data_IF_246882398836
#
_entry.id   IF_246882398836
#
_cell.length_a   1.000
_cell.length_b   1.000
_cell.length_c   1.000
_cell.angle_alpha   90.00
_cell.angle_beta   90.00
_cell.angle_gamma   90.00
#
_symmetry.space_group_name_H-M   'P 1'
#
loop_
_entity.id
_entity.type
_entity.pdbx_description
1 polymer ?
#
# COMPACT_ATOMS: atom_id res chain seq x y z
N UNK A 1 -9.95 -11.20 3.58
CA UNK A 1 -9.40 -12.60 4.76
C UNK A 1 -10.36 -13.45 5.10
N UNK A 2 -11.59 -12.45 5.89
CA UNK A 2 -12.17 -13.23 6.87
C UNK A 2 -11.36 -13.52 7.77
N UNK A 3 -10.45 -12.40 8.51
CA UNK A 3 -9.40 -12.74 9.64
C UNK A 3 -11.13 -12.54 11.34
N UNK A 4 -10.83 -13.15 11.80
CA UNK A 4 -11.20 -13.12 12.90
C UNK A 4 -10.44 -13.22 14.40
N UNK A 5 -11.15 -12.44 15.40
CA UNK A 5 -10.58 -13.06 16.56
C UNK A 5 -9.84 -14.07 16.92
N UNK A 6 -8.44 -13.98 17.44
CA UNK A 6 -7.68 -15.30 17.64
C UNK A 6 -6.74 -15.47 16.58
N UNK A 7 -7.12 -15.00 15.17
CA UNK A 7 -6.36 -15.24 14.32
C UNK A 7 -5.12 -14.98 13.99
N UNK A 8 -4.00 -15.63 13.55
CA UNK A 8 -2.72 -15.21 12.99
C UNK A 8 -2.32 -15.29 11.75
N UNK A 9 -1.70 -13.71 11.10
CA UNK A 9 -1.84 -13.21 9.76
C UNK A 9 -0.27 -13.40 9.34
N UNK A 10 0.10 -14.03 8.33
CA UNK A 10 1.04 -13.50 7.94
C UNK A 10 0.65 -12.55 6.73
N UNK A 11 1.70 -11.71 6.07
CA UNK A 11 1.83 -10.58 5.56
C UNK A 11 3.21 -10.12 5.30
N UNK A 12 3.70 -9.51 4.03
CA UNK A 12 4.37 -8.55 3.43
C UNK A 12 4.36 -7.24 4.30
N UNK A 13 5.44 -6.47 4.59
CA UNK A 13 5.84 -5.31 5.83
C UNK A 13 5.00 -4.49 4.86
N UNK A 14 6.06 -4.03 3.77
CA UNK A 14 5.49 -2.95 2.58
C UNK A 14 5.56 -1.60 3.59
N UNK A 15 6.47 -1.20 4.10
CA UNK A 15 6.52 0.16 4.66
C UNK A 15 5.41 0.27 5.91
N UNK A 16 4.43 -0.80 6.68
CA UNK A 16 3.88 -1.53 7.84
C UNK A 16 2.28 -0.56 7.45
N UNK A 17 2.02 0.04 6.28
CA UNK A 17 0.57 0.40 5.96
C UNK A 17 -0.58 -0.65 6.39
N UNK A 18 -0.52 -1.42 5.06
CA UNK A 18 -1.34 -2.63 4.83
C UNK A 18 -1.39 -3.57 6.25
N UNK A 19 0.03 -3.79 6.68
CA UNK A 19 -0.01 -4.95 7.90
C UNK A 19 -0.26 -4.42 9.02
N UNK A 20 -0.29 -3.01 9.77
CA UNK A 20 -1.09 -2.26 10.68
C UNK A 20 -2.67 -2.28 10.21
N UNK A 21 -3.03 -1.76 9.04
CA UNK A 21 -4.35 -2.22 8.89
C UNK A 21 -5.61 -3.60 9.33
N UNK A 22 -4.43 -4.41 9.34
CA UNK A 22 -4.94 -5.73 9.40
C UNK A 22 -4.98 -6.30 10.64
N UNK A 23 -4.94 -5.06 11.79
CA UNK A 23 -5.06 -4.90 13.34
C UNK A 23 -6.40 -4.67 13.38
N UNK A 24 -7.31 -4.12 12.66
CA UNK A 24 -8.67 -3.79 12.81
C UNK A 24 -9.42 -4.87 12.76
N UNK A 25 -9.24 -5.90 12.35
CA UNK A 25 -9.83 -6.86 11.93
C UNK A 25 -9.74 -8.03 13.74
N UNK A 26 -9.38 -7.43 14.59
CA UNK A 26 -8.74 -8.36 15.91
C UNK A 26 -8.27 -9.26 15.86
N UNK A 27 -6.99 -9.61 15.15
CA UNK A 27 -6.44 -10.87 14.86
C UNK A 27 -5.42 -10.62 16.47
N UNK A 28 -4.87 -12.21 16.65
CA UNK A 28 -4.01 -12.13 17.68
C UNK A 28 -2.33 -11.76 17.48
N UNK A 29 -2.60 -12.08 16.36
CA UNK A 29 -1.00 -11.70 15.74
C UNK A 29 -0.85 -11.76 14.51
N UNK A 30 -0.29 -10.20 13.67
CA UNK A 30 0.78 -9.75 12.26
C UNK A 30 1.87 -9.95 12.19
N UNK A 31 2.55 -11.27 11.53
CA UNK A 31 3.66 -10.89 11.69
C UNK A 31 3.87 -10.88 9.95
N UNK A 32 4.55 -9.56 9.73
CA UNK A 32 4.68 -9.01 8.92
C UNK A 32 6.39 -9.18 8.40
N UNK A 33 6.39 -10.00 7.31
CA UNK A 33 8.19 -10.11 6.44
C UNK A 33 8.37 -9.01 5.25
N UNK A 34 9.98 -8.13 5.61
CA UNK A 34 10.33 -7.73 4.30
C UNK A 34 12.01 -7.82 4.13
N UNK A 35 12.35 -7.84 2.95
CA UNK A 35 13.61 -7.78 2.67
C UNK A 35 14.37 -6.02 2.91
N UNK A 36 13.59 -5.18 2.68
CA UNK A 36 14.29 -4.35 2.76
C UNK A 36 14.18 -3.35 4.09
N UNK A 37 15.64 -3.53 4.74
CA UNK A 37 15.57 -2.62 5.82
C UNK A 37 15.16 -1.42 6.36
N UNK A 38 15.37 -0.35 5.40
CA UNK A 38 14.27 0.67 5.37
C UNK A 38 12.84 0.94 5.10
N UNK A 39 12.50 -0.04 4.65
CA UNK A 39 11.00 -0.22 4.78
C UNK A 39 10.25 -1.27 6.52
N UNK A 40 11.49 -1.93 7.02
CA UNK A 40 11.39 -2.81 7.90
C UNK A 40 11.18 -1.25 8.95
N UNK A 41 12.46 -0.20 8.79
CA UNK A 41 12.05 1.00 9.69
C UNK A 41 11.15 1.82 10.20
N UNK A 42 10.63 1.85 8.59
CA UNK A 42 9.67 2.44 8.71
C UNK A 42 8.71 2.27 9.40
N UNK A 43 7.99 0.81 8.91
CA UNK A 43 6.94 0.36 9.61
C UNK A 43 7.46 0.20 11.36
N UNK A 44 8.34 0.16 11.73
CA UNK A 44 8.69 0.05 13.29
C UNK A 44 8.47 1.32 13.88
N UNK A 45 8.99 2.07 13.05
CA UNK A 45 8.79 4.10 13.39
C UNK A 45 7.56 4.15 13.37
N UNK A 46 6.71 3.68 12.48
CA UNK A 46 5.18 4.32 12.69
C UNK A 46 4.54 3.87 13.55
N UNK A 47 4.71 2.13 14.16
CA UNK A 47 4.40 1.76 14.82
C UNK A 47 4.30 1.99 16.21
N UNK A 48 5.99 2.60 16.84
CA UNK A 48 6.20 3.26 17.94
C UNK A 48 5.47 4.44 17.96
N UNK A 49 5.15 5.07 16.45
CA UNK A 49 4.34 6.43 16.67
C UNK A 49 2.68 6.61 17.50
N UNK A 50 2.30 5.33 16.86
CA UNK A 50 0.85 4.90 17.11
C UNK A 50 0.75 4.18 18.67
N UNK A 51 1.81 3.40 19.16
CA UNK A 51 1.85 3.01 20.39
C UNK A 51 2.55 4.39 21.24
N UNK A 52 3.05 5.32 21.09
CA UNK A 52 3.61 5.97 22.09
C UNK A 52 2.93 7.40 22.04
N UNK A 53 2.41 8.13 21.01
CA UNK A 53 1.76 9.57 20.69
C UNK A 53 -0.01 9.48 20.52
N UNK A 54 -0.62 10.41 21.10
CA UNK A 54 -1.72 10.99 20.92
C UNK A 54 -1.54 11.18 18.94
N UNK A 55 -3.28 11.00 18.63
CA UNK A 55 -3.42 10.88 16.88
C UNK A 55 -2.87 12.09 16.69
N UNK A 56 -3.14 13.20 17.53
CA UNK A 56 -2.84 14.93 16.74
C UNK A 56 -1.01 14.89 16.33
N UNK A 57 -0.22 13.93 17.50
CA UNK A 57 1.22 14.00 17.24
C UNK A 57 1.38 12.99 16.38
N UNK A 58 0.54 11.79 16.06
CA UNK A 58 0.98 11.24 15.10
C UNK A 58 0.99 11.64 13.52
N UNK A 59 -0.42 11.98 13.51
CA UNK A 59 -0.75 12.65 11.97
C UNK A 59 0.33 13.98 11.72
N UNK A 60 0.65 15.00 12.61
CA UNK A 60 2.11 16.02 12.56
C UNK A 60 2.96 14.96 12.23
N UNK A 61 3.71 13.95 13.07
CA UNK A 61 4.45 13.59 12.80
C UNK A 61 4.52 12.92 11.15
N UNK A 62 4.06 12.13 11.15
CA UNK A 62 3.88 11.58 9.70
C UNK A 62 3.83 12.41 8.38
N UNK A 63 3.46 13.62 8.85
CA UNK A 63 4.04 14.70 7.03
C UNK A 63 1.98 14.86 6.49
N UNK A 64 1.37 14.32 7.35
CA UNK A 64 -0.59 14.55 6.29
C UNK A 64 -0.42 15.58 5.75
N UNK A 65 -0.64 16.46 6.80
CA UNK A 65 -0.52 18.01 6.97
C UNK A 65 0.68 18.57 6.78
N UNK A 66 1.68 18.95 5.69
CA UNK A 66 2.58 19.47 5.68
C UNK A 66 2.58 20.63 5.88
N UNK A 67 1.59 21.98 6.33
CA UNK A 67 2.08 22.87 6.67
C UNK A 67 1.51 23.12 8.09
N UNK A 68 0.74 22.25 8.58
CA UNK A 68 0.14 22.34 9.81
C UNK A 68 1.69 22.38 11.07
N UNK A 69 2.21 22.10 10.67
CA UNK A 69 3.41 22.16 12.26
C UNK A 69 4.60 22.15 11.24
N UNK A 70 5.43 22.51 11.73
CA UNK A 70 7.16 23.31 11.17
C UNK A 70 8.15 22.15 11.34
N UNK A 71 8.61 21.74 10.40
CA UNK A 71 9.61 20.59 10.60
C UNK A 71 10.29 20.72 12.19
N UNK A 72 10.85 21.74 12.44
CA UNK A 72 11.40 21.59 14.56
C UNK A 72 10.18 21.35 15.12
N UNK A 73 9.59 21.06 15.14
CA UNK A 73 8.13 20.12 15.58
C UNK A 73 8.29 18.50 15.47
N UNK A 74 8.21 18.47 14.03
CA UNK A 74 8.33 16.95 13.71
C UNK A 74 9.44 16.15 14.36
N UNK A 75 10.54 16.87 14.67
CA UNK A 75 11.97 16.92 15.07
C UNK A 75 11.59 16.99 16.63
N UNK A 76 10.83 17.59 17.15
CA UNK A 76 10.60 17.68 18.84
C UNK A 76 9.58 16.70 19.29
N UNK A 77 8.29 15.77 18.08
CA UNK A 77 8.01 14.97 18.33
C UNK A 77 9.00 13.28 17.88
N UNK A 78 9.44 13.41 17.16
CA UNK A 78 11.01 12.25 16.95
C UNK A 78 11.07 11.99 18.61
N UNK A 79 11.96 13.43 18.59
CA UNK A 79 12.89 13.01 19.93
C UNK A 79 12.16 12.56 21.34
N UNK A 80 10.83 13.00 21.28
CA UNK A 80 10.25 11.99 22.23
C UNK A 80 9.67 10.79 22.35
N UNK A 81 9.57 10.15 20.86
CA UNK A 81 9.69 8.54 20.84
C UNK A 81 11.09 7.68 20.78
N UNK A 82 11.73 8.62 20.83
CA UNK A 82 12.68 7.84 19.88
C UNK A 82 13.50 6.83 20.75
N UNK A 83 13.36 7.06 21.67
CA UNK A 83 14.04 6.32 22.93
C UNK A 83 13.71 4.85 22.92
N UNK A 84 12.12 5.00 22.46
CA UNK A 84 11.67 3.62 22.78
C UNK A 84 11.50 3.02 21.60
N UNK A 85 12.29 3.04 20.64
CA UNK A 85 12.94 2.31 18.97
C UNK A 85 13.65 1.24 19.35
N UNK A 86 13.75 0.34 18.72
CA UNK A 86 14.99 -0.59 19.15
C UNK A 86 16.28 0.20 18.47
N UNK A 87 17.34 -0.13 19.20
CA UNK A 87 18.71 0.53 18.68
C UNK A 87 19.19 0.80 17.00
N UNK A 88 18.92 -0.14 16.05
CA UNK A 88 19.14 -0.16 14.69
C UNK A 88 18.03 1.21 13.87
N UNK A 89 17.04 1.11 14.27
CA UNK A 89 15.96 2.07 14.00
C UNK A 89 15.74 3.03 14.27
N UNK A 90 16.80 3.26 15.65
CA UNK A 90 16.98 4.74 16.08
C UNK A 90 18.35 5.15 15.49
N UNK A 91 18.93 4.79 15.46
CA UNK A 91 19.89 5.15 14.89
C UNK A 91 20.27 5.18 13.50
N UNK A 92 19.33 4.54 12.23
CA UNK A 92 18.78 4.87 11.10
C UNK A 92 18.07 6.20 11.04
N UNK A 93 16.98 6.15 12.09
CA UNK A 93 16.38 7.61 12.24
C UNK A 93 17.10 8.81 12.27
N UNK A 94 17.94 8.89 13.17
CA UNK A 94 18.92 9.89 13.77
C UNK A 94 19.44 10.48 12.45
N UNK A 95 19.74 9.40 11.50
CA UNK A 95 20.27 9.75 10.36
C UNK A 95 19.35 10.42 9.25
N UNK A 96 18.29 10.27 9.24
CA UNK A 96 17.17 10.47 8.71
C UNK A 96 16.40 12.02 8.73
N UNK A 97 17.21 13.21 9.31
CA UNK A 97 16.62 13.86 9.63
C UNK A 97 15.53 14.89 8.88
N UNK A 98 16.34 15.04 7.68
CA UNK A 98 15.44 15.80 6.44
C UNK A 98 14.41 15.20 5.83
N UNK A 99 14.02 13.80 6.12
CA UNK A 99 13.05 12.84 5.85
C UNK A 99 11.93 13.04 6.95
N UNK A 100 12.52 13.23 8.36
CA UNK A 100 11.51 13.59 9.37
C UNK A 100 11.06 15.20 9.15
N UNK A 101 11.57 16.01 9.13
CA UNK A 101 11.53 17.15 8.98
C UNK A 101 10.48 17.32 7.92
N UNK A 102 10.45 16.53 6.66
CA UNK A 102 9.53 16.80 5.63
C UNK A 102 8.42 16.21 5.91
N UNK A 103 8.12 14.98 6.90
CA UNK A 103 7.32 14.13 7.07
C UNK A 103 7.31 12.97 6.49
N UNK A 104 7.58 11.18 7.18
CA UNK A 104 8.28 10.45 7.11
C UNK A 104 7.35 9.19 6.08
N UNK A 105 6.09 9.65 5.85
CA UNK A 105 5.22 8.89 4.93
C UNK A 105 5.45 9.94 3.26
N UNK A 106 6.46 10.28 3.23
CA UNK A 106 6.68 11.72 1.95
C UNK A 106 8.46 10.53 1.55
N UNK A 107 8.97 9.72 2.53
CA UNK A 107 10.32 9.35 2.41
C UNK A 107 10.37 8.35 1.16
N UNK A 108 9.46 7.52 0.84
CA UNK A 108 9.73 6.52 -0.43
C UNK A 108 10.04 6.53 -1.65
N UNK A 109 10.45 6.23 -2.56
CA UNK A 109 11.04 6.19 -3.72
C UNK A 109 9.52 6.44 -4.50
N UNK A 110 8.08 5.96 -4.53
CA UNK A 110 6.91 5.85 -5.34
C UNK A 110 7.01 7.02 -4.59
N UNK A 111 6.43 7.66 -3.28
CA UNK A 111 6.00 8.81 -2.96
C UNK A 111 6.95 10.46 -3.70
N UNK A 112 7.82 10.05 -3.80
CA UNK A 112 8.90 11.16 -4.45
C UNK A 112 8.70 11.39 -5.53
N UNK A 113 8.56 10.51 -6.13
CA UNK A 113 8.00 10.40 -7.95
C UNK A 113 6.73 10.50 -8.14
N UNK A 114 5.62 10.35 -7.43
CA UNK A 114 4.81 10.93 -7.23
C UNK A 114 4.06 12.36 -7.33
N UNK A 115 4.80 12.84 -6.62
CA UNK A 115 5.40 14.16 -5.73
C UNK A 115 5.72 14.89 -7.25
N UNK A 116 6.79 14.82 -8.31
CA UNK A 116 7.53 15.23 -9.07
C UNK A 116 6.54 15.29 -10.31
N UNK A 117 6.26 13.97 -9.72
CA UNK A 117 4.27 14.13 -11.07
C UNK A 117 3.27 14.49 -11.19
N UNK A 118 2.67 15.12 -9.46
CA UNK A 118 2.24 15.90 -9.48
C UNK A 118 2.25 17.36 -9.71
N UNK A 119 3.47 17.79 -9.58
CA UNK A 119 4.15 19.00 -9.80
C UNK A 119 4.14 19.09 -11.38
N UNK A 120 5.12 18.16 -12.13
CA UNK A 120 5.12 18.17 -13.79
C UNK A 120 3.42 18.10 -14.24
N UNK A 121 2.69 17.48 -13.46
CA UNK A 121 1.30 16.90 -14.63
C UNK A 121 0.32 17.66 -14.12
N UNK A 122 0.12 18.16 -12.93
CA UNK A 122 -0.92 19.31 -11.71
C UNK A 122 -0.70 20.39 -12.41
N UNK A 123 0.10 20.66 -11.63
CA UNK A 123 0.49 21.97 -11.60
C UNK A 123 0.48 23.16 -12.55
N UNK A 124 1.02 22.40 -13.71
CA UNK A 124 1.49 22.78 -15.41
C UNK A 124 0.41 22.92 -16.09
N UNK A 125 -0.64 21.74 -15.77
CA UNK A 125 -1.72 21.17 -16.93
C UNK A 125 -2.95 21.77 -16.44
N UNK A 126 -3.33 22.53 -15.06
CA UNK A 126 -4.40 22.64 -14.33
C UNK A 126 -4.32 23.95 -13.61
N UNK A 127 -5.26 24.34 -13.53
CA UNK A 127 -5.43 25.46 -12.29
C UNK A 127 -5.19 24.93 -10.97
N UNK A 128 -4.74 25.88 -9.84
CA UNK A 128 -5.26 25.29 -9.15
C UNK A 128 -6.37 25.10 -8.20
N UNK A 129 -7.38 26.41 -8.98
CA UNK A 129 -8.72 26.03 -8.40
C UNK A 129 -9.29 25.07 -8.62
N UNK A 130 -9.07 24.38 -10.27
CA UNK A 130 -10.02 22.74 -10.47
C UNK A 130 -9.25 21.93 -10.31
N UNK A 131 -8.38 21.79 -9.48
CA UNK A 131 -7.74 21.09 -8.98
C UNK A 131 -8.77 20.79 -7.29
N UNK A 132 -8.84 22.34 -6.73
CA UNK A 132 -9.47 22.00 -5.39
C UNK A 132 -11.14 21.55 -5.52
N UNK A 133 -11.64 22.25 -6.49
CA UNK A 133 -13.17 21.77 -7.03
C UNK A 133 -13.16 20.37 -7.56
N UNK A 134 -12.51 19.80 -7.73
CA UNK A 134 -12.64 18.07 -8.45
C UNK A 134 -12.31 17.45 -7.20
N UNK A 135 -11.56 17.26 -6.29
CA UNK A 135 -10.92 16.98 -5.16
C UNK A 135 -12.23 17.55 -4.06
N UNK A 136 -13.03 18.46 -3.82
CA UNK A 136 -14.07 18.84 -3.15
C UNK A 136 -15.34 17.97 -3.39
N UNK A 137 -15.47 17.57 -5.05
CA UNK A 137 -16.74 17.05 -5.36
C UNK A 137 -17.38 16.23 -4.68
N UNK A 138 -16.88 15.52 -3.59
CA UNK A 138 -17.36 14.33 -2.56
C UNK A 138 -17.37 12.84 -3.03
N UNK A 139 -18.97 12.51 -3.30
CA UNK A 139 -19.41 11.61 -3.48
C UNK A 139 -20.39 11.13 -4.92
N UNK A 140 -20.59 13.21 -5.30
CA UNK A 140 -21.43 12.70 -6.26
C UNK A 140 -20.45 12.49 -7.49
N UNK A 141 -20.32 11.39 -8.25
CA UNK A 141 -20.06 10.60 -9.78
C UNK A 141 -19.95 11.00 -10.59
N UNK A 142 -21.31 10.83 -10.53
CA UNK A 142 -21.50 11.82 -12.06
C UNK A 142 -21.24 13.33 -12.69
N UNK A 143 -21.02 13.93 -11.50
CA UNK A 143 -20.96 15.38 -11.47
C UNK A 143 -19.18 15.17 -11.81
N UNK A 144 -18.73 14.37 -10.83
CA UNK A 144 -16.83 14.01 -11.18
C UNK A 144 -16.67 13.76 -12.06
N UNK A 145 -17.27 12.82 -12.90
CA UNK A 145 -17.29 12.18 -14.43
C UNK A 145 -16.89 13.35 -15.55
N UNK A 146 -18.05 14.00 -14.99
CA UNK A 146 -17.95 14.91 -16.20
C UNK A 146 -17.33 16.06 -16.02
N UNK A 147 -17.18 16.47 -14.52
CA UNK A 147 -16.14 17.90 -14.50
C UNK A 147 -14.27 17.46 -14.93
N UNK A 148 -14.24 16.12 -14.89
CA UNK A 148 -13.31 15.18 -15.23
C UNK A 148 -13.13 15.01 -16.61
N UNK A 149 -13.84 14.99 -17.75
CA UNK A 149 -13.87 15.07 -18.81
C UNK A 149 -13.87 16.72 -19.32
N UNK A 150 -14.47 17.46 -18.72
CA UNK A 150 -14.66 19.00 -19.49
C UNK A 150 -13.44 19.90 -18.93
N UNK A 151 -13.06 19.29 -17.67
CA UNK A 151 -11.83 19.87 -17.19
C UNK A 151 -11.06 19.77 -16.98
N UNK A 152 -10.25 18.56 -16.27
CA UNK A 152 -9.65 17.81 -16.07
C UNK A 152 -8.44 16.99 -17.34
N UNK A 153 -9.14 16.17 -18.23
CA UNK A 153 -8.86 15.80 -19.25
C UNK A 153 -8.34 16.23 -20.55
N UNK A 154 -7.83 17.31 -19.94
CA UNK A 154 -7.49 18.42 -21.24
C UNK A 154 -6.07 18.00 -22.22
N UNK A 155 -5.77 18.75 -23.04
CA UNK A 155 -4.58 17.76 -24.04
C UNK A 155 -3.25 18.42 -23.25
N UNK A 156 -3.43 18.94 -22.21
CA UNK A 156 -1.75 19.56 -21.18
C UNK A 156 -1.86 18.47 -20.44
N UNK A 157 -3.19 18.15 -20.01
CA UNK A 157 -2.91 17.08 -19.10
C UNK A 157 -2.70 15.64 -19.11
N UNK A 158 -3.47 15.31 -20.15
CA UNK A 158 -3.14 14.14 -21.27
C UNK A 158 -1.52 13.69 -21.94
N UNK A 159 -1.21 15.15 -22.19
CA UNK A 159 0.50 15.03 -22.53
C UNK A 159 1.74 14.57 -21.30
N UNK A 160 0.90 15.47 -20.01
CA UNK A 160 1.86 15.09 -19.07
C UNK A 160 1.52 13.71 -18.51
N UNK A 161 0.25 13.32 -18.63
CA UNK A 161 -0.10 11.59 -18.14
C UNK A 161 1.00 10.55 -19.17
N UNK A 162 1.38 10.60 -20.55
CA UNK A 162 1.68 10.40 -21.18
C UNK A 162 3.11 10.36 -20.87
N UNK A 163 3.91 11.52 -21.30
CA UNK A 163 5.17 11.43 -20.32
C UNK A 163 5.30 10.87 -18.97
N UNK A 164 4.63 11.20 -17.73
CA UNK A 164 4.95 10.50 -16.73
C UNK A 164 4.90 8.88 -17.36
N UNK A 165 4.15 7.95 -17.67
CA UNK A 165 3.99 7.04 -17.86
C UNK A 165 5.64 6.09 -18.21
N UNK A 166 5.74 7.48 -19.61
CA UNK A 166 7.32 7.15 -20.12
C UNK A 166 8.62 7.05 -19.46
N UNK A 167 8.66 7.96 -17.89
CA UNK A 167 9.40 7.95 -16.79
C UNK A 167 9.42 6.98 -16.05
N UNK A 168 8.71 6.62 -15.38
CA UNK A 168 7.87 5.49 -14.67
C UNK A 168 8.42 3.94 -15.34
N UNK A 169 7.92 3.87 -16.65
CA UNK A 169 8.00 2.74 -17.30
C UNK A 169 9.89 2.82 -17.78
N UNK A 170 10.85 3.74 -16.94
CA UNK A 170 12.27 3.76 -17.16
C UNK A 170 12.38 3.57 -16.02
N UNK A 171 12.28 3.37 -15.28
CA UNK A 171 12.77 3.36 -13.59
C UNK A 171 12.19 2.45 -12.66
N UNK A 172 10.93 1.65 -13.24
CA UNK A 172 10.38 0.42 -12.59
C UNK A 172 10.99 -0.75 -13.27
N UNK A 173 11.88 -0.76 -14.38
CA UNK A 173 12.21 -2.05 -15.05
C UNK A 173 11.01 -2.99 -15.31
N UNK A 174 10.11 -1.79 -15.96
CA UNK A 174 8.33 -2.38 -16.02
C UNK A 174 8.55 -3.32 -17.98
N UNK A 175 10.00 -2.75 -18.23
CA UNK A 175 10.45 -3.60 -19.56
C UNK A 175 9.85 -5.45 -19.66
N UNK A 176 9.03 -5.37 -18.93
CA UNK A 176 8.87 -7.23 -18.77
C UNK A 176 7.69 -7.52 -19.38
N UNK A 177 6.47 -6.61 -19.10
CA UNK A 177 5.21 -6.77 -19.43
C UNK A 177 5.46 -6.45 -21.33
N UNK A 178 5.39 -7.46 -22.08
CA UNK A 178 5.82 -7.10 -23.40
C UNK A 178 4.21 -6.59 -24.28
N UNK A 179 4.76 -5.95 -25.26
CA UNK A 179 3.91 -5.36 -25.91
C UNK A 179 2.33 -4.64 -25.31
N UNK A 180 2.70 -3.58 -24.44
CA UNK A 180 2.14 -3.16 -23.73
C UNK A 180 2.03 -1.43 -23.91
N UNK A 181 1.07 -0.74 -24.39
CA UNK A 181 1.74 0.45 -24.81
C UNK A 181 1.60 1.06 -22.91
N UNK A 182 2.09 1.40 -22.31
CA UNK A 182 2.14 1.91 -20.99
C UNK A 182 1.59 3.34 -21.10
N UNK A 183 1.81 3.97 -22.28
CA UNK A 183 1.07 5.74 -21.95
C UNK A 183 -0.46 5.54 -21.98
N UNK A 184 -1.03 4.88 -22.97
CA UNK A 184 -2.35 4.53 -23.20
C UNK A 184 -2.82 3.44 -21.48
N UNK A 185 -1.80 2.68 -21.41
CA UNK A 185 -2.97 1.74 -20.31
C UNK A 185 -2.59 2.57 -18.94
N UNK A 186 -1.67 3.82 -18.74
CA UNK A 186 -1.84 4.34 -17.43
C UNK A 186 -2.72 5.57 -17.84
N UNK A 187 -2.70 6.16 -19.17
CA UNK A 187 -3.91 7.30 -18.91
C UNK A 187 -5.27 6.44 -18.84
N UNK A 188 -6.39 5.14 -19.83
CA UNK A 188 -7.05 4.61 -19.15
C UNK A 188 -7.33 4.38 -17.53
N UNK A 189 -5.63 3.98 -17.25
CA UNK A 189 -6.20 3.30 -15.41
C UNK A 189 -6.80 5.33 -14.99
N UNK A 190 -5.62 5.55 -14.93
CA UNK A 190 -6.25 6.73 -14.36
C UNK A 190 -7.91 8.11 -14.62
N UNK A 191 -7.81 7.77 -16.19
CA UNK A 191 -9.49 8.01 -16.50
C UNK A 191 -10.37 6.95 -15.71
N UNK A 192 -10.16 6.08 -15.36
CA UNK A 192 -11.42 4.55 -14.90
C UNK A 192 -11.18 4.91 -13.65
N UNK A 193 -10.17 5.17 -12.78
CA UNK A 193 -10.38 5.65 -11.51
C UNK A 193 -11.06 7.66 -10.74
N UNK A 194 -10.35 8.06 -12.24
CA UNK A 194 -11.12 9.60 -11.80
C UNK A 194 -12.16 9.79 -11.90
N UNK A 195 -12.91 8.62 -12.46
CA UNK A 195 -14.88 8.79 -13.07
C UNK A 195 -15.34 8.15 -12.38
N UNK A 196 -14.65 7.06 -11.85
CA UNK A 196 -15.52 5.89 -11.16
C UNK A 196 -15.56 5.40 -9.66
N UNK A 197 -14.38 6.32 -9.42
CA UNK A 197 -14.36 6.00 -7.42
C UNK A 197 -14.31 7.67 -6.91
N UNK A 198 -15.08 7.92 -6.13
CA UNK A 198 -14.87 9.16 -5.50
C UNK A 198 -13.97 9.96 -5.17
N UNK A 199 -13.13 11.30 -5.11
CA UNK A 199 -12.24 11.76 -5.04
C UNK A 199 -11.90 11.63 -2.95
N UNK A 200 -13.28 11.84 -2.56
CA UNK A 200 -13.23 11.83 -1.23
C UNK A 200 -12.94 10.04 -0.77
N UNK A 201 -12.83 9.25 -1.34
CA UNK A 201 -12.77 7.62 -1.05
C UNK A 201 -11.57 7.20 -1.15
N UNK A 202 -10.32 7.95 -2.28
CA UNK A 202 -9.73 8.05 -2.97
C UNK A 202 -7.99 8.58 -2.59
N UNK A 203 -7.68 8.43 -1.55
CA UNK A 203 -6.08 8.53 -1.01
C UNK A 203 -5.53 8.26 -2.05
N UNK A 204 -4.79 7.27 -2.97
CA UNK A 204 -3.87 7.28 -4.37
C UNK A 204 -4.12 8.10 -5.19
N UNK A 205 -5.77 8.37 -5.45
CA UNK A 205 -5.83 9.63 -6.28
C UNK A 205 -5.80 10.76 -6.07
N UNK A 206 -5.78 11.04 -4.95
CA UNK A 206 -5.31 12.89 -4.35
C UNK A 206 -3.85 12.76 -4.34
N UNK A 207 -3.01 11.94 -3.53
CA UNK A 207 -1.43 11.42 -3.69
C UNK A 207 -1.25 11.76 -4.92
N UNK A 208 -1.71 11.06 -5.94
CA UNK A 208 -1.10 10.85 -7.29
C UNK A 208 -1.40 12.46 -8.33
N UNK A 209 -2.42 13.23 -7.99
CA UNK A 209 -2.99 14.34 -8.22
C UNK A 209 -2.29 15.41 -7.61
N UNK A 210 -2.05 15.43 -6.10
CA UNK A 210 -1.33 16.73 -5.59
C UNK A 210 -0.19 16.84 -4.90
N UNK A 211 0.50 15.80 -4.81
CA UNK A 211 1.89 15.14 -4.07
C UNK A 211 1.81 15.05 -2.96
N UNK A 212 0.09 14.83 -2.25
CA UNK A 212 0.44 15.09 -0.80
C UNK A 212 -0.50 14.22 -0.43
N UNK A 213 -1.39 14.72 0.63
CA UNK A 213 -2.27 14.45 1.28
C UNK A 213 -2.94 15.85 2.22
N UNK A 214 -4.52 16.24 1.88
CA UNK A 214 -4.64 17.63 2.16
C UNK A 214 -4.96 17.69 3.68
N UNK A 215 -5.18 16.33 4.32
CA UNK A 215 -5.93 15.81 5.50
C UNK A 215 -7.74 15.96 5.75
N UNK A 216 -8.11 16.25 4.49
CA UNK A 216 -9.78 16.23 4.73
C UNK A 216 -10.40 14.91 3.73
N UNK A 217 -9.63 14.37 3.51
CA UNK A 217 -9.97 13.37 2.71
C UNK A 217 -9.75 11.41 3.28
N UNK A 218 -10.09 10.43 3.22
CA UNK A 218 -9.72 9.04 3.63
C UNK A 218 -8.66 8.69 3.22
N UNK A 219 -8.13 9.20 4.19
CA UNK A 219 -6.41 8.78 4.42
C UNK A 219 -6.60 7.12 4.40
N UNK A 220 -5.55 6.38 4.59
CA UNK A 220 -5.42 5.13 4.47
C UNK A 220 -5.78 4.46 6.01
N UNK A 221 -6.03 3.96 6.28
CA UNK A 221 -6.96 3.20 7.26
C UNK A 221 -5.77 3.46 8.49
N UNK A 222 -4.77 3.09 8.42
CA UNK A 222 -3.94 3.27 9.69
C UNK A 222 -3.56 5.08 9.64
N UNK A 223 -3.83 5.58 9.38
CA UNK A 223 -4.01 7.00 9.70
C UNK A 223 -5.23 8.05 10.03
N UNK A 224 -6.44 7.16 9.85
CA UNK A 224 -7.66 7.53 10.33
C UNK A 224 -7.83 7.75 11.50
N UNK A 225 -8.71 8.87 12.54
CA UNK A 225 -8.29 9.13 13.52
C UNK A 225 -9.54 7.88 14.16
N UNK A 226 -10.89 7.80 13.61
CA UNK A 226 -11.24 6.64 13.90
C UNK A 226 -10.96 5.10 14.33
N UNK A 227 -9.58 4.70 13.87
CA UNK A 227 -9.24 3.56 14.12
C UNK A 227 -8.35 3.95 14.59
N UNK A 228 -7.42 5.32 15.27
CA UNK A 228 -6.28 5.23 15.85
C UNK A 228 -6.40 4.57 17.00
N UNK A 229 -7.50 4.34 18.40
CA UNK A 229 -7.59 3.95 19.72
C UNK A 229 -6.77 2.56 19.63
N UNK A 230 -7.79 1.74 18.18
CA UNK A 230 -7.90 -0.03 17.97
C UNK A 230 -6.27 0.21 17.65
N UNK A 231 -5.92 0.32 16.67
CA UNK A 231 -4.19 0.68 16.38
C UNK A 231 -3.46 0.81 17.78
N UNK A 232 -3.81 1.68 18.62
CA UNK A 232 -2.92 2.00 19.64
C UNK A 232 -2.81 0.77 20.48
N UNK A 233 -4.01 0.26 20.99
CA UNK A 233 -4.36 -1.44 21.59
C UNK A 233 -3.41 -2.38 21.13
N UNK A 234 -3.60 -2.63 19.78
CA UNK A 234 -3.33 -4.15 18.88
C UNK A 234 -1.81 -3.65 18.60
N UNK A 235 -1.62 -2.74 17.72
CA UNK A 235 0.21 -2.55 17.08
C UNK A 235 1.05 -3.48 18.00
N UNK A 236 0.75 -3.36 19.09
CA UNK A 236 1.99 -4.76 20.00
C UNK A 236 1.93 -5.99 19.37
N UNK A 237 0.68 -6.20 18.72
CA UNK A 237 0.39 -7.49 18.27
C UNK A 237 1.31 -7.57 16.86
N UNK A 238 2.16 -7.01 16.57
CA UNK A 238 3.19 -6.67 15.40
C UNK A 238 3.92 -7.44 15.27
N UNK A 239 4.64 -8.73 14.74
CA UNK A 239 5.76 -9.27 14.42
C UNK A 239 6.41 -9.16 13.05
N UNK A 240 7.66 -8.33 13.46
CA UNK A 240 8.26 -7.92 12.13
C UNK A 240 9.79 -8.58 11.66
N UNK A 241 9.92 -9.31 10.54
CA UNK A 241 10.59 -10.17 9.99
C UNK A 241 11.66 -9.72 8.97
N UNK A 242 12.75 -10.03 9.04
CA UNK A 242 13.85 -9.31 8.01
C UNK A 242 14.14 -10.98 7.43
N UNK A 243 13.75 -10.74 5.73
CA UNK A 243 13.70 -12.24 5.20
C UNK A 243 13.52 -12.00 3.52
N UNK A 244 13.87 -12.72 3.01
CA UNK A 244 13.38 -12.79 1.52
C UNK A 244 12.11 -13.96 1.82
N UNK A 245 11.28 -13.69 1.02
CA UNK A 245 9.76 -14.53 1.03
C UNK A 245 9.87 -16.01 0.86
N UNK A 246 10.43 -16.10 -0.41
CA UNK A 246 10.84 -17.62 -0.96
C UNK A 246 11.01 -18.24 0.04
N UNK A 247 12.64 -17.89 0.48
CA UNK A 247 12.80 -19.14 1.16
C UNK A 247 12.54 -18.81 2.63
N UNK A 248 11.87 -17.74 3.09
CA UNK A 248 11.00 -17.76 4.76
C UNK A 248 9.99 -18.51 4.35
N UNK A 249 9.52 -18.70 3.66
CA UNK A 249 7.68 -19.73 3.50
C UNK A 249 8.81 -20.99 3.31
N UNK A 250 9.90 -21.40 2.40
CA UNK A 250 10.30 -22.90 2.73
C UNK A 250 10.74 -23.00 3.86
N UNK A 251 11.47 -22.27 4.85
CA UNK A 251 11.71 -22.74 5.93
C UNK A 251 10.80 -22.69 6.48
N UNK A 252 9.66 -22.31 6.84
CA UNK A 252 8.80 -21.99 7.74
C UNK A 252 7.89 -23.65 8.81
N UNK A 253 8.07 -24.83 7.82
CA UNK A 253 7.56 -25.86 8.33
C UNK A 253 8.77 -26.09 9.57
N UNK A 254 9.77 -26.34 8.96
CA UNK A 254 10.83 -26.78 9.82
C UNK A 254 11.19 -25.95 11.31
N UNK A 255 10.11 -25.05 11.93
CA UNK A 255 10.04 -23.94 12.65
C UNK A 255 9.29 -24.83 13.56
N UNK A 256 8.25 -25.45 13.57
CA UNK A 256 7.61 -26.03 14.17
C UNK A 256 6.72 -25.35 15.24
N UNK A 257 6.60 -23.91 14.27
CA UNK A 257 5.37 -22.79 14.39
C UNK A 257 3.59 -22.97 14.12
N UNK A 258 2.84 -22.88 14.56
CA UNK A 258 1.70 -23.28 14.38
C UNK A 258 1.62 -22.39 12.77
N UNK A 259 0.68 -23.13 12.26
CA UNK A 259 0.35 -22.67 10.96
C UNK A 259 -0.60 -20.89 11.05
N UNK A 260 -0.61 -20.39 10.03
CA UNK A 260 -1.14 -18.62 10.18
C UNK A 260 -2.82 -19.57 9.35
N UNK A 261 -3.54 -18.52 10.13
CA UNK A 261 -4.80 -18.38 9.94
C UNK A 261 -5.15 -17.37 8.55
N UNK A 262 -4.50 -16.74 7.60
CA UNK A 262 -4.76 -16.19 6.40
C UNK A 262 -3.00 -15.74 6.11
N UNK A 263 -2.83 -15.39 4.83
CA UNK A 263 -1.86 -14.99 4.27
C UNK A 263 -1.93 -14.44 2.99
N UNK A 264 -1.18 -13.06 3.17
CA UNK A 264 -1.89 -12.02 1.88
C UNK A 264 -0.22 -11.38 1.57
N UNK A 265 0.27 -11.34 0.68
CA UNK A 265 1.19 -11.01 -0.21
C UNK A 265 0.49 -10.61 -1.19
N UNK A 266 1.69 -9.09 -0.97
CA UNK A 266 1.54 -8.22 -2.27
C UNK A 266 2.85 -7.89 -2.89
N UNK A 267 2.16 -7.86 -4.17
CA UNK A 267 3.94 -7.16 -4.98
C UNK A 267 4.93 -7.45 -5.41
N UNK A 268 5.20 -9.01 -4.83
CA UNK A 268 6.40 -9.83 -4.57
C UNK A 268 6.50 -11.04 -5.99
N UNK A 269 5.02 -11.46 -5.64
CA UNK A 269 5.46 -12.79 -6.92
C UNK A 269 5.44 -12.36 -8.14
N UNK A 270 4.89 -11.17 -8.53
CA UNK A 270 5.20 -10.38 -10.02
C UNK A 270 6.63 -10.81 -10.57
N UNK A 271 7.61 -10.10 -9.80
CA UNK A 271 8.78 -10.47 -9.93
C UNK A 271 9.74 -11.90 -9.91
N UNK A 272 8.99 -12.88 -9.92
CA UNK A 272 9.52 -14.32 -9.55
C UNK A 272 9.53 -15.21 -11.20
N UNK A 273 10.48 -15.76 -11.09
CA UNK A 273 10.44 -16.90 -12.17
C UNK A 273 9.14 -17.94 -11.97
N UNK A 274 8.21 -18.49 -13.28
CA UNK A 274 7.44 -19.39 -12.75
C UNK A 274 7.54 -20.35 -11.71
N UNK A 275 8.67 -21.09 -11.82
CA UNK A 275 9.01 -21.77 -10.65
C UNK A 275 9.07 -21.06 -9.71
N UNK A 276 9.38 -20.41 -9.11
CA UNK A 276 9.56 -20.01 -7.80
C UNK A 276 8.28 -18.70 -7.48
N UNK A 277 7.50 -18.59 -8.34
CA UNK A 277 5.99 -18.49 -7.73
C UNK A 277 5.36 -19.64 -7.22
N UNK A 278 5.54 -20.77 -7.96
CA UNK A 278 4.54 -22.13 -7.84
C UNK A 278 5.07 -22.60 -6.71
N UNK A 279 6.32 -22.57 -6.22
CA UNK A 279 7.18 -22.52 -4.38
C UNK A 279 6.78 -21.59 -4.16
N UNK A 280 6.39 -20.71 -4.00
CA UNK A 280 5.94 -19.67 -3.50
C UNK A 280 4.32 -19.98 -2.76
N UNK A 281 3.63 -20.44 -3.66
CA UNK A 281 1.98 -20.24 -3.79
C UNK A 281 2.21 -22.24 -2.85
N UNK A 282 2.78 -22.68 -3.14
CA UNK A 282 2.98 -24.24 -2.51
C UNK A 282 3.20 -23.95 -1.25
N UNK A 283 4.07 -23.38 -0.70
CA UNK A 283 4.92 -23.05 0.77
C UNK A 283 3.84 -22.24 1.66
N UNK A 284 3.01 -21.33 0.88
CA UNK A 284 2.04 -20.76 1.52
C UNK A 284 0.93 -21.52 1.83
N UNK A 285 0.52 -22.30 0.73
CA UNK A 285 -0.94 -23.49 1.06
C UNK A 285 0.13 -24.13 2.36
N UNK A 286 0.64 -24.74 2.12
CA UNK A 286 1.43 -25.51 3.49
C UNK A 286 1.36 -25.14 4.52
N UNK A 287 1.58 -23.64 4.86
CA UNK A 287 1.68 -23.40 6.22
C UNK A 287 0.13 -22.62 6.16
N UNK A 288 -0.57 -22.49 5.60
CA UNK A 288 -1.54 -21.84 6.00
C UNK A 288 -2.88 -22.77 6.52
N UNK A 289 -3.57 -23.02 7.46
CA UNK A 289 -4.45 -23.37 8.07
C UNK A 289 -5.51 -24.02 7.18
N UNK A 290 -6.02 -25.24 7.14
CA UNK A 290 -7.15 -25.50 6.54
C UNK A 290 -8.37 -24.84 6.54
N UNK A 291 -9.62 -24.54 5.02
CA UNK A 291 -10.47 -23.71 5.56
C UNK A 291 -9.93 -22.33 5.47
N UNK A 292 -8.62 -21.48 5.91
CA UNK A 292 -8.45 -20.40 5.69
C UNK A 292 -7.66 -19.93 4.26
N UNK A 293 -7.73 -19.00 3.89
CA UNK A 293 -7.81 -18.33 2.70
C UNK A 293 -6.14 -17.48 2.56
N UNK A 294 -5.48 -17.57 1.56
CA UNK A 294 -4.08 -17.09 0.65
C UNK A 294 -4.73 -15.92 -0.19
N UNK A 295 -3.98 -14.91 0.02
CA UNK A 295 -4.17 -13.93 -1.13
C UNK A 295 -3.13 -13.06 -1.79
N UNK A 296 -2.76 -13.23 -3.14
CA UNK A 296 -1.79 -12.19 -3.47
C UNK A 296 -2.49 -11.37 -4.38
N UNK A 297 -1.65 -10.25 -4.53
CA UNK A 297 -2.04 -9.04 -5.62
C UNK A 297 -0.87 -8.60 -6.11
N UNK A 298 -1.22 -8.65 -7.36
CA UNK A 298 -0.46 -8.66 -8.58
C UNK A 298 -0.19 -7.27 -9.37
N UNK A 299 0.71 -6.88 -10.11
CA UNK A 299 0.90 -5.71 -11.02
C UNK A 299 -0.09 -6.00 -12.11
N UNK A 300 -0.77 -5.11 -12.53
CA UNK A 300 -1.88 -4.78 -13.91
C UNK A 300 -0.70 -5.15 -14.98
N UNK A 301 -1.39 -6.13 -15.38
CA UNK A 301 -0.87 -6.95 -16.70
C UNK A 301 0.19 -8.06 -16.21
N UNK A 302 0.64 -8.27 -15.60
CA UNK A 302 1.20 -9.58 -14.96
C UNK A 302 0.18 -10.76 -14.03
N UNK A 303 -0.02 -11.41 -15.76
CA UNK A 303 -0.75 -12.86 -15.43
C UNK A 303 -0.20 -13.83 -14.80
N UNK A 304 0.03 -14.10 -13.25
CA UNK A 304 -0.01 -15.10 -12.29
C UNK A 304 -1.10 -15.46 -11.84
N UNK A 305 -1.12 -16.92 -12.66
CA UNK A 305 -2.44 -17.85 -11.85
C UNK A 305 -2.26 -18.72 -10.72
N UNK A 306 -2.87 -19.13 -9.96
CA UNK A 306 -2.68 -20.39 -9.43
C UNK A 306 -2.25 -21.77 -10.25
N UNK A 307 -1.25 -22.45 -9.32
CA UNK A 307 -0.43 -23.91 -9.93
C UNK A 307 -1.59 -24.47 -10.38
N UNK A 308 -1.48 -24.84 -11.36
CA UNK A 308 -2.82 -25.91 -11.95
C UNK A 308 -2.99 -27.39 -11.12
N UNK A 309 -1.48 -27.94 -10.49
CA UNK A 309 -1.75 -29.20 -9.94
C UNK A 309 -1.83 -29.02 -8.65
N UNK A 310 -2.69 -27.55 -8.09
CA UNK A 310 -2.93 -27.31 -6.76
C UNK A 310 -4.33 -27.23 -6.50
N UNK A 311 -5.31 -26.76 -7.87
CA UNK A 311 -6.30 -26.41 -7.62
C UNK A 311 -7.36 -28.01 -7.44
N UNK A 312 -8.12 -28.16 -7.15
CA UNK A 312 -9.32 -28.71 -6.30
C UNK A 312 -8.52 -29.86 -5.95
N UNK A 313 -7.16 -29.42 -5.11
CA UNK A 313 -6.43 -30.71 -4.38
C UNK A 313 -6.07 -30.11 -3.03
N UNK A 314 -5.36 -29.17 -3.13
CA UNK A 314 -4.45 -28.57 -2.19
C UNK A 314 -5.33 -27.00 -1.88
N UNK A 315 -5.80 -26.41 -2.81
CA UNK A 315 -6.72 -25.02 -2.76
C UNK A 315 -8.05 -24.99 -3.80
N UNK A 316 -8.69 -23.86 -3.12
CA UNK A 316 -10.05 -23.93 -3.50
C UNK A 316 -9.99 -22.68 -4.15
N UNK A 317 -9.90 -22.23 -5.43
CA UNK A 317 -10.32 -20.26 -5.90
C UNK A 317 -11.72 -19.64 -5.93
N UNK A 318 -11.24 -18.46 -5.29
CA UNK A 318 -12.46 -17.91 -4.70
C UNK A 318 -12.83 -16.72 -5.83
N UNK A 319 -13.17 -17.06 -6.87
CA UNK A 319 -13.86 -16.52 -8.08
C UNK A 319 -14.69 -15.20 -8.11
N UNK A 320 -15.88 -15.57 -7.19
CA UNK A 320 -16.35 -14.57 -6.77
C UNK A 320 -15.80 -13.21 -6.11
N UNK A 321 -15.06 -14.05 -4.90
CA UNK A 321 -14.60 -13.12 -4.36
C UNK A 321 -13.22 -12.90 -5.25
N UNK A 322 -12.61 -12.65 -5.42
CA UNK A 322 -11.72 -11.81 -6.73
C UNK A 322 -12.59 -10.81 -7.68
N UNK A 323 -13.68 -11.67 -8.28
CA UNK A 323 -14.74 -10.25 -8.54
C UNK A 323 -14.74 -9.28 -7.67
N UNK A 324 -15.37 -9.53 -6.30
CA UNK A 324 -16.49 -8.59 -6.00
C UNK A 324 -15.10 -7.61 -5.25
N UNK A 325 -13.84 -8.26 -4.87
CA UNK A 325 -12.91 -7.76 -4.50
C UNK A 325 -12.19 -6.53 -5.51
N UNK A 326 -12.34 -6.71 -6.33
CA UNK A 326 -11.40 -5.94 -7.66
C UNK A 326 -12.39 -4.90 -8.01
N UNK A 327 -13.87 -4.80 -7.38
CA UNK A 327 -14.65 -3.51 -7.16
C UNK A 327 -14.18 -2.38 -6.35
N UNK A 328 -13.40 -2.70 -5.49
CA UNK A 328 -13.20 -2.16 -4.59
C UNK A 328 -11.92 -1.59 -4.55
N UNK A 329 -10.89 -2.05 -5.31
CA UNK A 329 -9.18 -1.17 -6.14
C UNK A 329 -9.48 -0.05 -6.40
N UNK A 330 -8.83 0.48 -5.48
CA UNK A 330 -8.51 2.50 -5.59
C UNK A 330 -7.31 2.47 -5.85
N UNK A 331 -6.77 1.40 -6.72
CA UNK A 331 -5.07 1.85 -7.45
C UNK A 331 -5.28 1.42 -8.76
N UNK A 332 -4.44 2.49 -9.55
CA UNK A 332 -4.78 1.73 -11.41
C UNK A 332 -3.67 0.65 -11.84
N UNK A 333 -2.65 0.58 -10.58
CA UNK A 333 -1.62 -0.23 -11.27
C UNK A 333 -1.69 -1.90 -10.15
N UNK A 334 -2.57 -1.91 -9.69
CA UNK A 334 -2.69 -3.22 -9.15
C UNK A 334 -4.32 -4.03 -9.94
N UNK A 335 -3.90 -5.00 -10.57
CA UNK A 335 -5.00 -6.23 -11.03
C UNK A 335 -4.17 -7.55 -11.77
N UNK A 336 -4.41 -8.46 -11.65
CA UNK A 336 -5.06 -9.06 -10.71
C UNK A 336 -5.09 -9.33 -9.09
N UNK A 337 -6.32 -9.14 -8.81
CA UNK A 337 -6.40 -9.68 -7.12
C UNK A 337 -6.57 -11.61 -7.29
N UNK A 338 -5.53 -12.16 -6.46
CA UNK A 338 -6.38 -13.81 -6.75
C UNK A 338 -6.22 -14.04 -4.94
N UNK A 339 -7.28 -14.90 -4.77
CA UNK A 339 -8.24 -15.37 -3.85
C UNK A 339 -7.83 -16.96 -3.80
N UNK A 340 -7.57 -17.72 -3.05
CA UNK A 340 -8.23 -19.03 -2.37
C UNK A 340 -8.26 -19.73 -1.18
N UNK A 341 -8.63 -20.69 -1.19
CA UNK A 341 -9.08 -21.05 0.15
C UNK A 341 -8.47 -22.72 0.44
N UNK A 342 -7.64 -22.57 1.41
CA UNK A 342 -6.82 -23.80 1.46
C UNK A 342 -7.37 -25.32 1.64
N UNK A 343 -7.43 -26.44 1.38
CA UNK A 343 -8.56 -27.63 1.18
C UNK A 343 -8.29 -28.51 2.30
#
# INVERSE_FOLDING_TARGET
>A
MEIKSGDRIFTIASCGANAMTLLLDDPAEVVALDLSIPQLHLAKLQAACIKHLTYQEFIDFAGVDRERVTPEERVRIYNSIKKALEPGVQEFWDSMTAEIEFGVIHCGYYDKLYRNVAEDMVYVALDKRDIKEFIAMGDNIEDQASFFEDVINNKHWRKSVYRVAHHMMKDFNFSIIPDVDYGTFYYRSMVDIYKSIPMKKNHFGEYLFTGGYSGKYNLRDYLQEENFATLKDRVGRMQWIYGELTEWLAKYPSTGQPKFDGICVSNITDWLSLANHNATIKSAAEICSTGRRIVFWNLKGMPKYWPSDMIDKAIKVEHELEASALLLNRSPFWEPLRVATVL
#
